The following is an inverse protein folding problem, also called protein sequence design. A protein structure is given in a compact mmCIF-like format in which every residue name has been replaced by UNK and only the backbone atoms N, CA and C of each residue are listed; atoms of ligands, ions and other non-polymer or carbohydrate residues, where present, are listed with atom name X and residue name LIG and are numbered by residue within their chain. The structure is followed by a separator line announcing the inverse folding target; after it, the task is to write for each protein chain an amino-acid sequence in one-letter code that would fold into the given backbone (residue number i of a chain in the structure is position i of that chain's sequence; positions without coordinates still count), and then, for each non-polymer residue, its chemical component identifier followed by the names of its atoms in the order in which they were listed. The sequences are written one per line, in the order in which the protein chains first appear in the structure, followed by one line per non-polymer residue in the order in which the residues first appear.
data_IF_470685428838
#
_entry.id   IF_470685428838
#
_cell.length_a   1.000
_cell.length_b   1.000
_cell.length_c   1.000
_cell.angle_alpha   90.00
_cell.angle_beta   90.00
_cell.angle_gamma   90.00
#
_symmetry.space_group_name_H-M   'P 1'
#
loop_
_entity.id
_entity.type
_entity.pdbx_description
1 polymer ?
#
# COMPACT_ATOMS: atom_id res chain seq x y z
N UNK A 1 -4.70 11.46 53.67
CA UNK A 1 -5.68 10.74 53.98
C UNK A 1 -6.98 11.53 52.70
N UNK A 2 -7.49 10.61 52.23
CA UNK A 2 -8.66 10.30 51.70
C UNK A 2 -8.85 9.41 50.59
N UNK A 3 -8.63 7.98 51.05
CA UNK A 3 -9.40 6.69 49.55
C UNK A 3 -10.77 7.40 49.38
N UNK A 4 -11.56 7.20 47.88
CA UNK A 4 -12.45 6.95 47.80
C UNK A 4 -12.78 5.63 45.99
N UNK A 5 -12.57 4.52 46.60
CA UNK A 5 -14.22 3.98 46.10
C UNK A 5 -14.25 3.31 44.85
N UNK A 6 -13.87 2.16 44.26
CA UNK A 6 -14.48 1.21 43.12
C UNK A 6 -15.94 1.43 43.25
N UNK A 7 -16.34 1.84 41.96
CA UNK A 7 -17.80 0.67 41.82
C UNK A 7 -17.88 0.24 40.48
N UNK A 8 -17.96 -1.56 40.62
CA UNK A 8 -18.27 -1.86 39.79
C UNK A 8 -19.51 -2.21 39.09
N UNK A 9 -20.03 -2.32 37.86
CA UNK A 9 -21.90 -2.39 37.71
C UNK A 9 -20.83 -3.63 36.61
N UNK A 10 -21.36 -4.67 36.12
CA UNK A 10 -22.39 -5.60 36.68
C UNK A 10 -23.24 -6.25 35.10
N UNK A 11 -22.85 -7.01 35.15
CA UNK A 11 -23.06 -8.36 33.95
C UNK A 11 -24.52 -8.82 33.03
N UNK A 12 -24.39 -8.34 32.76
CA UNK A 12 -25.79 -8.90 31.81
C UNK A 12 -25.51 -9.90 30.60
N UNK A 13 -25.71 -10.94 30.58
CA UNK A 13 -25.67 -12.39 30.23
C UNK A 13 -26.48 -12.40 29.38
N UNK A 14 -26.86 -12.63 27.65
CA UNK A 14 -28.23 -13.06 27.16
C UNK A 14 -28.10 -14.22 26.32
N UNK A 15 -28.26 -15.50 26.65
CA UNK A 15 -28.22 -16.60 25.85
C UNK A 15 -29.79 -16.66 25.13
N UNK A 16 -29.43 -17.21 23.70
CA UNK A 16 -30.67 -17.64 23.43
C UNK A 16 -30.36 -18.80 22.39
N UNK A 17 -30.32 -20.03 23.23
CA UNK A 17 -30.24 -20.91 22.39
C UNK A 17 -31.71 -21.53 21.12
N UNK A 18 -31.41 -21.94 20.38
CA UNK A 18 -32.99 -22.67 19.71
C UNK A 18 -32.34 -23.64 19.01
N UNK A 19 -32.47 -24.89 19.04
CA UNK A 19 -32.13 -26.48 18.69
C UNK A 19 -33.37 -26.83 17.57
N UNK A 20 -33.43 -27.54 16.68
CA UNK A 20 -34.01 -28.52 16.04
C UNK A 20 -34.02 -28.47 14.53
N UNK A 21 -33.43 -29.79 13.52
CA UNK A 21 -33.51 -31.24 14.02
C UNK A 21 -34.02 -31.52 12.64
N UNK A 22 -33.28 -32.50 11.98
CA UNK A 22 -34.15 -34.01 11.41
C UNK A 22 -34.34 -33.50 10.02
N UNK A 23 -33.72 -35.04 8.96
CA UNK A 23 -34.33 -35.27 7.92
C UNK A 23 -33.43 -35.98 7.21
N UNK A 24 -33.26 -36.99 7.31
CA UNK A 24 -32.10 -38.40 6.38
C UNK A 24 -32.37 -38.10 5.32
N UNK A 25 -32.19 -39.01 4.40
CA UNK A 25 -32.17 -40.45 3.88
C UNK A 25 -31.02 -40.47 2.52
N UNK A 26 -30.15 -41.68 2.77
CA UNK A 26 -29.42 -42.08 2.19
C UNK A 26 -29.70 -43.23 1.20
N UNK A 27 -28.62 -43.27 -0.30
CA UNK A 27 -29.10 -43.62 -1.00
C UNK A 27 -27.98 -44.60 -2.00
N UNK A 28 -27.22 -45.58 -1.71
CA UNK A 28 -26.32 -46.42 -2.29
C UNK A 28 -26.44 -46.57 -3.35
N UNK A 29 -24.98 -46.90 -4.22
CA UNK A 29 -24.94 -48.04 -5.42
C UNK A 29 -23.65 -47.34 -5.61
N UNK A 30 -22.90 -48.59 -5.95
CA UNK A 30 -21.42 -49.38 -6.06
C UNK A 30 -21.65 -49.24 -7.52
N UNK A 31 -20.62 -49.19 -7.87
CA UNK A 31 -19.98 -50.24 -9.26
C UNK A 31 -18.75 -49.37 -9.53
N UNK A 32 -17.81 -50.84 -9.35
CA UNK A 32 -16.31 -51.01 -9.93
C UNK A 32 -15.96 -50.61 -11.40
N UNK A 33 -14.91 -50.24 -11.49
CA UNK A 33 -14.04 -50.68 -12.47
C UNK A 33 -12.60 -49.78 -13.40
N UNK A 34 -11.10 -50.84 -12.86
CA UNK A 34 -10.29 -50.64 -13.54
C UNK A 34 -9.50 -49.27 -14.26
N UNK A 35 -8.43 -48.93 -13.25
CA UNK A 35 -6.54 -49.22 -13.88
C UNK A 35 -6.66 -48.67 -15.29
N UNK A 36 -6.24 -47.27 -15.14
CA UNK A 36 -5.04 -47.23 -16.09
C UNK A 36 -3.90 -46.36 -16.18
N UNK A 37 -2.47 -46.46 -15.67
CA UNK A 37 -1.67 -45.96 -15.64
C UNK A 37 -1.08 -45.11 -17.01
N UNK A 38 -0.85 -43.80 -16.78
CA UNK A 38 -0.39 -42.89 -17.35
C UNK A 38 0.28 -41.59 -17.00
N UNK A 39 1.64 -41.93 -16.75
CA UNK A 39 2.26 -40.82 -16.72
C UNK A 39 2.37 -39.79 -17.46
N UNK A 40 1.93 -38.65 -17.03
CA UNK A 40 2.22 -37.07 -17.42
C UNK A 40 2.91 -36.17 -16.42
N UNK A 41 4.08 -36.12 -17.17
CA UNK A 41 5.05 -34.95 -16.39
C UNK A 41 4.30 -33.53 -16.46
N UNK A 42 4.08 -32.82 -15.19
CA UNK A 42 3.41 -31.84 -15.07
C UNK A 42 4.97 -30.57 -15.40
N UNK A 43 5.07 -30.10 -16.96
CA UNK A 43 5.51 -28.85 -17.38
C UNK A 43 4.70 -27.98 -16.24
N UNK A 44 6.02 -26.88 -15.41
CA UNK A 44 5.45 -26.02 -14.61
C UNK A 44 5.26 -25.05 -15.89
N UNK A 45 4.57 -24.54 -16.26
CA UNK A 45 4.15 -23.05 -16.80
C UNK A 45 4.05 -22.24 -15.82
N UNK A 46 4.81 -21.42 -15.26
CA UNK A 46 5.04 -19.75 -15.04
C UNK A 46 4.07 -19.07 -16.23
N UNK A 47 2.82 -19.10 -15.61
CA UNK A 47 2.25 -17.85 -16.24
C UNK A 47 2.60 -16.06 -15.63
N UNK A 48 3.32 -15.51 -16.15
CA UNK A 48 3.54 -14.31 -15.93
C UNK A 48 2.58 -13.75 -16.50
N UNK A 49 1.52 -13.29 -15.31
CA UNK A 49 0.48 -12.49 -15.51
C UNK A 49 1.25 -10.51 -15.39
N UNK A 50 1.63 -10.44 -16.96
CA UNK A 50 1.80 -9.64 -17.84
C UNK A 50 0.25 -8.73 -17.07
N UNK A 51 0.30 -7.88 -16.08
CA UNK A 51 -1.08 -6.60 -16.28
C UNK A 51 -0.43 -5.76 -17.67
N UNK A 52 -1.60 -6.02 -18.49
CA UNK A 52 -0.97 -4.53 -19.45
C UNK A 52 -2.33 -3.86 -18.32
N UNK A 53 -1.41 -2.24 -18.14
CA UNK A 53 -2.36 -1.26 -17.88
C UNK A 53 -2.89 -0.80 -18.80
N UNK A 54 -4.40 -1.07 -18.74
CA UNK A 54 -5.31 0.59 -19.85
C UNK A 54 -4.78 1.42 -19.45
N UNK A 55 -3.88 2.45 -19.86
CA UNK A 55 -3.63 3.74 -19.92
C UNK A 55 -5.47 4.46 -19.45
N UNK A 56 -5.85 4.84 -18.84
CA UNK A 56 -6.92 5.47 -18.84
C UNK A 56 -7.12 6.63 -19.09
N UNK A 57 -7.81 6.67 -21.15
CA UNK A 57 -7.72 7.45 -21.58
C UNK A 57 -7.90 9.13 -20.77
N UNK A 58 -7.39 10.05 -20.23
CA UNK A 58 -7.48 11.33 -20.09
C UNK A 58 -8.56 12.27 -20.86
N UNK A 59 -9.56 12.44 -19.95
CA UNK A 59 -10.85 13.44 -20.88
C UNK A 59 -10.59 14.13 -21.96
N UNK A 60 -11.06 14.19 -23.31
CA UNK A 60 -10.30 15.10 -24.18
C UNK A 60 -11.37 16.81 -23.51
N UNK A 61 -11.71 16.94 -22.33
CA UNK A 61 -11.86 17.62 -22.40
C UNK A 61 -10.89 19.08 -21.13
N UNK A 62 -9.48 17.89 -20.75
CA UNK A 62 -8.95 19.28 -19.88
C UNK A 62 -8.26 20.00 -20.73
N UNK A 63 -8.36 21.34 -19.77
CA UNK A 63 -8.14 22.57 -20.80
C UNK A 63 -6.71 23.12 -19.55
N UNK A 64 -5.80 23.66 -20.51
CA UNK A 64 -4.47 24.50 -20.35
C UNK A 64 -4.92 25.74 -18.98
N UNK A 65 -4.28 25.25 -18.20
CA UNK A 65 -4.59 26.38 -16.88
C UNK A 65 -4.18 27.38 -17.36
N UNK A 66 -4.68 28.45 -16.88
CA UNK A 66 -3.98 30.30 -17.31
C UNK A 66 -2.74 30.18 -16.66
N UNK A 67 -1.51 30.95 -17.14
CA UNK A 67 -0.26 31.09 -16.70
C UNK A 67 -0.79 32.01 -15.06
N UNK A 68 -1.62 32.99 -15.92
CA UNK A 68 -1.94 33.97 -14.73
C UNK A 68 -2.56 33.34 -13.81
N UNK A 69 -2.99 32.13 -13.64
CA UNK A 69 -3.49 31.59 -12.17
C UNK A 69 -2.47 31.30 -11.10
N UNK A 70 -0.99 31.43 -11.61
CA UNK A 70 0.10 31.13 -10.69
C UNK A 70 0.54 31.70 -10.31
N UNK A 71 1.49 31.63 -9.32
CA UNK A 71 2.80 32.35 -8.59
C UNK A 71 3.91 31.75 -9.30
N UNK A 72 4.47 32.78 -10.47
CA UNK A 72 6.18 32.19 -11.38
C UNK A 72 7.11 32.59 -10.78
N UNK A 73 7.91 31.22 -10.39
CA UNK A 73 9.25 31.60 -10.07
C UNK A 73 10.19 31.36 -11.21
N UNK A 74 11.50 32.00 -11.32
CA UNK A 74 11.82 31.54 -12.29
C UNK A 74 13.25 30.83 -11.70
N UNK A 75 13.61 29.88 -11.49
CA UNK A 75 14.50 29.31 -11.28
C UNK A 75 16.42 29.70 -11.60
N UNK A 76 17.67 29.15 -10.80
CA UNK A 76 18.64 29.31 -11.24
C UNK A 76 19.13 28.86 -12.26
N UNK A 77 18.68 27.75 -12.75
CA UNK A 77 18.80 26.60 -14.00
C UNK A 77 18.26 27.36 -15.07
N UNK A 78 17.66 28.60 -15.28
CA UNK A 78 17.05 28.63 -16.11
C UNK A 78 15.46 28.21 -16.40
N UNK A 79 15.12 27.43 -15.51
CA UNK A 79 13.43 27.12 -15.65
C UNK A 79 12.27 27.47 -14.80
N UNK A 80 11.48 26.90 -14.43
CA UNK A 80 9.94 27.44 -14.04
C UNK A 80 9.65 26.88 -12.72
N UNK A 81 9.16 27.31 -11.83
CA UNK A 81 8.55 26.89 -10.49
C UNK A 81 6.97 27.69 -10.73
N UNK A 82 6.12 26.64 -11.06
CA UNK A 82 4.79 27.36 -10.49
C UNK A 82 4.05 27.33 -8.93
N UNK A 83 3.58 28.10 -8.35
CA UNK A 83 3.02 27.81 -7.12
C UNK A 83 2.20 28.73 -6.72
N UNK A 84 1.33 28.28 -6.17
CA UNK A 84 -0.22 29.67 -5.32
C UNK A 84 -1.30 29.70 -6.54
N UNK A 85 -1.77 28.35 -6.79
CA UNK A 85 -3.05 28.42 -8.14
C UNK A 85 -4.34 28.62 -7.34
N UNK A 86 -4.95 29.86 -8.21
CA UNK A 86 -5.70 30.78 -8.06
C UNK A 86 -7.46 30.42 -8.68
N UNK A 87 -7.12 29.58 -9.67
CA UNK A 87 -8.24 29.07 -10.59
C UNK A 87 -9.19 28.07 -9.68
N UNK A 88 -10.39 27.98 -10.49
CA UNK A 88 -11.46 27.29 -9.85
C UNK A 88 -11.66 26.10 -11.20
N UNK A 89 -10.55 25.53 -11.61
CA UNK A 89 -10.73 24.87 -12.56
C UNK A 89 -11.36 23.31 -12.09
N UNK A 90 -12.21 22.30 -12.24
CA UNK A 90 -12.64 21.41 -12.00
C UNK A 90 -11.34 19.89 -12.85
N UNK A 91 -11.03 19.96 -13.83
CA UNK A 91 -9.82 19.56 -15.42
C UNK A 91 -9.31 20.47 -15.61
N UNK A 92 -7.80 20.27 -15.24
CA UNK A 92 -6.32 21.22 -15.62
C UNK A 92 -6.16 20.96 -15.83
N UNK A 93 -4.98 20.81 -17.26
CA UNK A 93 -3.59 20.66 -17.56
C UNK A 93 -2.49 21.88 -16.94
N UNK A 94 -1.49 21.70 -16.59
CA UNK A 94 -0.58 22.20 -16.00
C UNK A 94 0.35 23.03 -17.24
N UNK A 95 0.50 24.32 -17.15
CA UNK A 95 1.69 24.68 -18.52
C UNK A 95 2.80 24.33 -18.37
N UNK A 96 3.40 23.41 -19.58
CA UNK A 96 4.64 22.92 -19.75
C UNK A 96 5.84 24.01 -20.21
N UNK A 97 5.02 25.22 -20.33
CA UNK A 97 6.46 26.72 -20.71
C UNK A 97 5.56 27.49 -20.29
N UNK A 98 6.19 28.69 -20.15
CA UNK A 98 5.87 30.32 -19.41
C UNK A 98 7.28 31.25 -19.88
N UNK A 99 6.55 32.13 -20.87
CA UNK A 99 7.64 33.31 -21.30
C UNK A 99 8.76 32.39 -21.94
N UNK A 100 8.34 30.99 -22.29
CA UNK A 100 10.01 30.89 -23.66
C UNK A 100 11.05 29.80 -22.40
N UNK A 101 10.19 29.60 -21.36
CA UNK A 101 11.41 28.79 -20.02
C UNK A 101 10.31 27.82 -19.59
N UNK A 102 10.72 26.09 -19.66
CA UNK A 102 10.49 24.89 -19.48
C UNK A 102 10.16 24.85 -18.14
N UNK A 103 8.64 24.57 -17.72
CA UNK A 103 8.41 24.56 -16.22
C UNK A 103 8.81 23.27 -15.56
N UNK A 104 9.30 22.93 -14.74
CA UNK A 104 10.26 21.95 -14.62
C UNK A 104 9.40 21.49 -12.92
N UNK A 105 8.89 22.56 -12.16
CA UNK A 105 8.37 22.48 -10.42
C UNK A 105 7.31 22.35 -10.26
N UNK A 106 6.86 22.01 -9.42
CA UNK A 106 4.98 22.51 -8.83
C UNK A 106 5.70 22.79 -7.59
N UNK A 107 5.46 23.91 -7.17
CA UNK A 107 5.92 24.76 -5.98
C UNK A 107 4.89 23.66 -4.32
N UNK A 108 5.31 24.46 -2.90
CA UNK A 108 4.59 24.00 -1.74
C UNK A 108 3.67 24.29 -2.18
N UNK A 109 2.49 23.67 -1.95
CA UNK A 109 0.84 23.92 -1.46
C UNK A 109 0.64 24.57 -2.73
N UNK A 110 1.26 24.17 -4.11
CA UNK A 110 0.20 25.11 -5.39
C UNK A 110 -1.06 24.78 -5.50
N UNK A 111 -1.81 23.68 -4.59
CA UNK A 111 -3.02 23.34 -5.18
C UNK A 111 -3.74 23.04 -3.63
N UNK A 112 -3.07 23.64 -3.00
CA UNK A 112 -3.80 22.62 -1.37
C UNK A 112 -4.90 22.64 -1.24
N UNK A 113 -6.10 22.18 -0.79
CA UNK A 113 -7.57 22.29 -0.13
C UNK A 113 -8.08 22.89 -1.62
N UNK A 114 -7.41 22.27 -2.83
CA UNK A 114 -8.94 22.90 -4.24
C UNK A 114 -9.76 21.54 -4.30
N UNK A 115 -10.56 21.48 -3.20
CA UNK A 115 -11.76 20.59 -3.37
C UNK A 115 -12.49 20.05 -4.33
N UNK A 116 -12.56 21.50 -5.49
CA UNK A 116 -13.08 21.49 -7.14
C UNK A 116 -12.13 20.36 -7.99
N UNK A 117 -11.11 20.17 -7.99
CA UNK A 117 -10.01 20.11 -8.60
C UNK A 117 -10.27 18.08 -8.51
N UNK A 118 -10.90 17.66 -9.97
CA UNK A 118 -11.04 16.16 -9.89
C UNK A 118 -10.06 15.43 -10.96
N UNK A 119 -9.27 16.47 -11.55
CA UNK A 119 -8.06 15.75 -12.64
C UNK A 119 -7.39 16.89 -12.83
N UNK A 120 -6.04 16.40 -13.17
CA UNK A 120 -4.67 17.44 -12.96
C UNK A 120 -3.74 16.28 -14.23
N UNK A 121 -3.81 17.10 -14.90
CA UNK A 121 -2.36 16.54 -16.42
C UNK A 121 -1.13 17.50 -15.76
N UNK A 122 0.27 17.01 -15.78
CA UNK A 122 1.19 17.64 -15.80
C UNK A 122 1.91 17.29 -16.55
N UNK A 123 2.46 18.39 -17.40
CA UNK A 123 3.50 18.10 -18.55
C UNK A 123 4.78 17.36 -18.10
N UNK A 124 5.76 16.63 -18.61
CA UNK A 124 6.46 15.81 -19.28
C UNK A 124 7.96 16.27 -18.83
N UNK A 125 7.73 17.66 -18.75
CA UNK A 125 8.66 18.43 -18.18
C UNK A 125 9.30 18.47 -16.83
N UNK A 126 7.54 18.17 -15.70
CA UNK A 126 8.05 18.25 -14.09
C UNK A 126 9.00 17.38 -13.78
N UNK A 127 9.85 17.58 -12.92
CA UNK A 127 10.82 16.55 -12.49
C UNK A 127 11.05 16.80 -10.65
N UNK A 128 10.14 17.93 -10.21
CA UNK A 128 9.60 17.83 -8.97
C UNK A 128 8.37 18.57 -8.76
N UNK A 129 7.62 17.66 -7.59
CA UNK A 129 6.89 17.85 -6.87
C UNK A 129 6.83 18.31 -5.60
N UNK A 130 6.87 19.59 -5.45
CA UNK A 130 7.57 20.24 -3.81
C UNK A 130 5.70 19.49 -2.39
N UNK A 131 6.87 20.02 -1.67
CA UNK A 131 5.82 19.51 0.01
C UNK A 131 4.54 19.65 -0.54
N UNK A 132 2.71 18.55 -0.21
CA UNK A 132 1.95 19.36 0.13
C UNK A 132 1.02 19.69 -1.17
N UNK A 133 1.46 19.58 -2.12
CA UNK A 133 1.24 20.47 -3.67
C UNK A 133 -0.28 20.08 -3.81
N UNK A 134 -0.77 18.97 -3.84
CA UNK A 134 -2.45 18.40 -3.73
C UNK A 134 -2.68 18.38 -2.55
N UNK A 135 -2.29 18.65 -1.50
CA UNK A 135 -3.01 17.99 0.10
C UNK A 135 -4.32 18.28 -0.06
N UNK A 136 -4.89 17.42 0.54
CA UNK A 136 -6.88 17.63 0.80
C UNK A 136 -7.43 18.22 -0.29
N UNK A 137 -6.68 18.16 -1.76
CA UNK A 137 -7.68 17.79 -3.00
C UNK A 137 -8.82 16.88 -3.18
N UNK A 138 -9.99 17.09 -1.91
CA UNK A 138 -10.73 15.67 -1.81
C UNK A 138 -11.75 14.86 -3.05
N UNK A 139 -11.92 16.12 -3.98
CA UNK A 139 -12.49 15.59 -5.15
C UNK A 139 -11.19 14.87 -6.45
N UNK A 140 -10.30 15.53 -6.24
CA UNK A 140 -8.98 14.77 -7.58
C UNK A 140 -8.74 13.09 -7.08
N UNK A 141 -9.22 12.85 -8.38
CA UNK A 141 -9.69 11.37 -8.57
C UNK A 141 -8.90 10.71 -9.61
N UNK A 142 -8.10 11.80 -10.46
CA UNK A 142 -7.36 11.36 -11.42
C UNK A 142 -5.98 12.20 -11.67
N UNK A 143 -4.85 11.79 -11.45
CA UNK A 143 -3.79 12.58 -11.73
C UNK A 143 -2.53 11.41 -12.96
N UNK A 144 -2.42 12.40 -13.95
CA UNK A 144 -1.15 12.07 -14.79
C UNK A 144 -0.20 12.79 -14.63
N UNK A 145 1.20 12.13 -14.20
CA UNK A 145 2.15 12.83 -13.70
C UNK A 145 3.47 12.38 -15.07
N UNK A 146 4.09 13.20 -15.17
CA UNK A 146 4.81 13.56 -16.08
C UNK A 146 5.90 12.05 -15.75
N UNK A 147 6.65 12.12 -17.29
CA UNK A 147 7.56 10.81 -17.37
C UNK A 147 9.02 11.15 -16.81
N UNK A 148 9.30 12.85 -16.75
CA UNK A 148 10.36 13.18 -16.25
C UNK A 148 10.55 13.41 -14.65
N UNK A 149 9.54 12.89 -13.96
CA UNK A 149 9.24 13.20 -12.63
C UNK A 149 10.29 12.44 -12.03
N UNK A 150 11.42 12.88 -10.77
CA UNK A 150 12.28 12.32 -10.35
C UNK A 150 11.66 12.35 -8.76
N UNK A 151 11.39 13.12 -8.08
CA UNK A 151 10.99 13.26 -7.08
C UNK A 151 9.47 13.77 -6.80
N UNK A 152 8.58 13.45 -5.67
CA UNK A 152 7.42 13.29 -5.06
C UNK A 152 8.26 13.68 -3.44
N UNK A 153 7.69 15.33 -2.75
CA UNK A 153 7.42 15.64 -1.81
C UNK A 153 6.59 14.94 -0.72
N UNK A 154 6.91 15.37 0.59
CA UNK A 154 6.12 14.98 1.98
C UNK A 154 4.26 15.65 1.32
N UNK A 155 3.73 14.55 1.60
CA UNK A 155 2.14 14.35 1.84
C UNK A 155 1.78 15.41 0.22
N UNK A 156 1.99 14.82 -0.54
CA UNK A 156 1.84 15.92 -1.86
C UNK A 156 0.41 15.16 -2.43
N UNK A 157 -0.35 14.26 -2.48
CA UNK A 157 -1.20 13.63 -2.71
C UNK A 157 -2.21 13.52 -1.42
N UNK A 158 -1.56 13.42 -0.46
CA UNK A 158 -2.23 13.15 0.97
C UNK A 158 -4.07 13.46 1.30
N UNK A 159 -4.94 12.56 1.63
CA UNK A 159 -6.15 12.55 1.51
C UNK A 159 -6.84 13.34 0.44
N UNK A 160 -5.93 13.10 -0.60
CA UNK A 160 -7.23 13.25 -2.12
C UNK A 160 -8.03 11.94 -2.56
N UNK A 161 -8.24 11.64 -3.83
CA UNK A 161 -9.68 10.34 -4.09
C UNK A 161 -8.93 9.90 -4.97
N UNK A 162 -7.64 9.72 -5.38
CA UNK A 162 -7.19 8.99 -5.87
C UNK A 162 -7.90 7.21 -6.62
N UNK A 163 -8.45 6.99 -7.50
CA UNK A 163 -8.84 6.10 -8.19
C UNK A 163 -7.76 4.88 -8.65
N UNK A 164 -6.47 5.49 -9.50
CA UNK A 164 -5.60 5.28 -9.91
C UNK A 164 -3.92 5.76 -9.10
N UNK A 165 -3.18 4.89 -9.51
CA UNK A 165 -1.65 5.33 -9.40
C UNK A 165 -0.57 5.19 -10.10
N UNK A 166 -0.35 5.62 -10.65
CA UNK A 166 0.58 5.07 -12.10
C UNK A 166 1.98 6.10 -11.80
N UNK A 167 3.03 5.27 -10.92
CA UNK A 167 4.23 5.80 -10.81
C UNK A 167 5.30 6.00 -12.17
N UNK A 168 6.05 6.74 -12.52
CA UNK A 168 6.73 6.78 -13.29
C UNK A 168 7.78 6.12 -13.12
N UNK A 169 8.63 5.20 -14.07
CA UNK A 169 10.04 4.66 -13.90
C UNK A 169 11.13 5.35 -13.71
N UNK A 170 11.32 7.01 -13.64
CA UNK A 170 11.90 8.43 -13.61
C UNK A 170 12.17 8.20 -11.90
N UNK A 171 10.72 7.78 -11.09
CA UNK A 171 10.64 8.61 -10.05
C UNK A 171 11.68 8.00 -8.64
N UNK A 172 12.26 8.84 -8.48
CA UNK A 172 13.73 8.27 -7.43
C UNK A 172 13.35 8.07 -6.22
N UNK A 173 12.20 9.83 -5.89
CA UNK A 173 12.48 9.97 -4.30
C UNK A 173 10.68 10.12 -3.84
N UNK A 174 10.12 9.76 -2.80
CA UNK A 174 8.78 9.53 -2.50
C UNK A 174 8.67 10.28 -1.29
N UNK A 175 7.78 11.19 -0.85
CA UNK A 175 8.47 11.69 0.45
C UNK A 175 7.46 10.91 1.89
N UNK A 176 7.30 11.70 2.65
CA UNK A 176 6.57 10.96 4.12
C UNK A 176 4.97 11.41 3.61
N UNK A 177 4.27 10.27 3.72
CA UNK A 177 3.09 10.21 3.61
C UNK A 177 1.97 10.72 1.95
N UNK A 178 3.23 10.55 0.98
CA UNK A 178 3.20 11.22 -0.26
C UNK A 178 1.76 10.69 -0.76
N UNK A 179 1.12 9.99 -0.65
CA UNK A 179 -0.44 8.88 -0.94
C UNK A 179 -1.01 8.41 0.09
N UNK A 180 -1.10 8.84 0.98
CA UNK A 180 -2.13 8.35 2.33
C UNK A 180 -3.11 8.98 2.18
N UNK A 181 -3.94 7.89 2.47
CA UNK A 181 -5.51 7.99 2.76
C UNK A 181 -5.80 8.31 1.19
N UNK A 182 -5.91 7.41 0.21
CA UNK A 182 -6.24 7.29 -1.05
C UNK A 182 -7.23 6.22 -1.49
N UNK A 183 -7.86 6.00 -2.74
CA UNK A 183 -8.83 5.16 -2.96
C UNK A 183 -8.40 3.93 -3.96
N UNK A 184 -7.21 4.29 -4.54
CA UNK A 184 -6.19 3.35 -5.74
C UNK A 184 -6.33 1.50 -5.36
N UNK A 185 -6.99 1.06 -5.85
CA UNK A 185 -6.88 -0.47 -5.49
C UNK A 185 -5.58 -1.30 -5.72
N UNK A 186 -4.52 -0.78 -6.75
CA UNK A 186 -3.10 -0.87 -7.15
C UNK A 186 -2.23 -0.36 -7.15
N UNK A 187 -1.09 -0.49 -6.83
CA UNK A 187 -0.01 0.29 -6.90
C UNK A 187 1.36 -0.33 -7.49
N UNK A 188 2.02 -0.33 -8.59
CA UNK A 188 3.37 -0.62 -9.34
C UNK A 188 4.39 0.19 -8.99
N UNK A 189 5.27 -0.70 -7.72
CA UNK A 189 6.29 0.21 -7.39
C UNK A 189 7.23 0.51 -8.30
N UNK A 190 7.86 1.64 -8.65
CA UNK A 190 8.92 1.28 -9.80
C UNK A 190 10.37 0.90 -9.12
N UNK A 191 11.08 0.31 -9.99
CA UNK A 191 12.43 -0.14 -9.72
C UNK A 191 13.36 0.99 -9.70
N UNK A 192 13.23 2.36 -9.74
CA UNK A 192 13.84 3.12 -9.29
C UNK A 192 14.16 3.71 -8.28
N UNK A 193 13.45 3.23 -6.99
CA UNK A 193 12.44 3.29 -5.53
C UNK A 193 13.55 2.53 -4.76
N UNK A 194 14.42 2.62 -3.90
CA UNK A 194 15.10 2.01 -3.02
C UNK A 194 14.31 1.37 -1.60
N UNK A 195 13.34 1.93 -1.34
CA UNK A 195 12.31 2.14 0.20
C UNK A 195 10.90 2.74 -0.04
N UNK A 196 10.23 2.11 0.52
CA UNK A 196 8.64 2.86 0.90
C UNK A 196 8.49 3.10 2.24
N UNK A 197 8.86 4.69 1.99
CA UNK A 197 8.77 5.74 2.82
C UNK A 197 7.64 5.42 3.75
N UNK A 198 7.92 6.52 5.36
CA UNK A 198 6.82 6.53 6.20
C UNK A 198 5.59 6.73 5.83
N UNK A 199 4.75 5.99 5.70
CA UNK A 199 3.30 6.28 5.85
C UNK A 199 3.07 6.64 4.67
N UNK A 200 3.49 6.28 3.39
CA UNK A 200 3.68 6.24 1.80
C UNK A 200 2.31 6.21 1.78
N UNK A 201 1.80 4.85 1.81
CA UNK A 201 0.63 4.54 1.00
C UNK A 201 -0.46 4.26 2.28
N UNK A 202 -0.66 4.87 3.40
CA UNK A 202 -1.08 4.54 4.31
C UNK A 202 -2.99 4.81 4.34
N UNK A 203 -3.74 4.27 4.90
CA UNK A 203 -5.17 4.07 4.64
C UNK A 203 -5.50 3.70 3.67
N UNK A 204 -4.72 3.53 2.70
CA UNK A 204 -5.07 3.07 1.15
C UNK A 204 -5.68 1.61 0.66
N UNK A 205 -6.10 1.91 -0.21
CA UNK A 205 -7.27 1.04 -0.63
C UNK A 205 -6.99 -0.68 -1.41
N UNK A 206 -5.55 -0.29 -1.47
CA UNK A 206 -5.06 -1.83 -2.39
C UNK A 206 -5.52 -2.98 -1.85
N UNK A 207 -5.66 -3.72 -2.68
CA UNK A 207 -6.37 -5.09 -2.59
C UNK A 207 -5.12 -5.99 -2.53
N UNK A 208 -4.10 -6.20 -3.21
CA UNK A 208 -3.22 -7.13 -3.24
C UNK A 208 -1.52 -5.86 -3.77
N UNK A 209 -0.63 -6.37 -2.41
CA UNK A 209 1.21 -5.72 -3.14
C UNK A 209 1.94 -7.09 -3.42
N UNK A 210 2.75 -6.47 -4.63
CA UNK A 210 4.15 -7.14 -4.65
C UNK A 210 5.34 -5.98 -4.51
N UNK A 211 6.29 -5.77 -3.17
CA UNK A 211 6.82 -5.39 -3.09
C UNK A 211 8.53 -5.74 -3.72
N UNK A 212 8.59 -5.22 -4.59
CA UNK A 212 9.80 -5.40 -6.20
C UNK A 212 10.94 -5.79 -5.42
N UNK A 213 12.06 -6.30 -6.05
CA UNK A 213 13.62 -6.82 -5.20
C UNK A 213 14.09 -5.25 -5.03
N UNK A 214 14.19 -4.05 -5.65
CA UNK A 214 14.98 -3.11 -5.59
C UNK A 214 14.61 -2.37 -4.38
N UNK A 215 13.44 -2.81 -3.83
CA UNK A 215 13.33 -2.27 -2.28
C UNK A 215 13.86 -2.90 -1.29
N UNK A 216 14.39 -2.25 -0.44
CA UNK A 216 15.45 -2.55 0.83
C UNK A 216 14.79 -2.70 1.54
N UNK A 217 13.89 -1.34 2.22
CA UNK A 217 13.57 -0.84 4.01
C UNK A 217 11.89 -0.68 3.37
N UNK A 218 10.86 -1.08 4.06
CA UNK A 218 9.43 -0.67 4.19
C UNK A 218 9.16 0.02 5.34
N UNK A 219 8.94 1.29 5.51
CA UNK A 219 9.50 1.81 6.09
C UNK A 219 8.45 2.29 7.21
N UNK A 220 8.22 2.62 8.57
CA UNK A 220 7.49 2.98 9.62
C UNK A 220 6.10 2.93 8.83
N UNK A 221 4.62 2.69 8.81
CA UNK A 221 3.23 2.64 9.05
C UNK A 221 3.41 2.83 7.37
N UNK A 222 4.17 2.04 6.40
CA UNK A 222 4.48 2.66 5.24
C UNK A 222 2.70 2.22 4.15
N UNK A 223 2.43 0.88 4.68
CA UNK A 223 0.66 0.58 4.68
C UNK A 223 -0.25 0.66 5.76
N UNK A 224 -0.06 1.34 6.88
CA UNK A 224 -0.71 1.37 7.85
C UNK A 224 -2.48 1.54 7.37
N UNK A 225 -3.44 0.59 8.15
CA UNK A 225 -4.79 0.92 7.48
C UNK A 225 -5.10 0.61 6.26
N UNK A 226 -4.23 -0.25 5.45
CA UNK A 226 -4.78 -0.55 4.34
C UNK A 226 -5.91 -1.60 4.46
N UNK A 227 -7.39 -1.28 4.70
CA UNK A 227 -8.18 -1.88 5.04
C UNK A 227 -8.54 -3.42 3.70
N UNK A 228 -8.07 -2.70 2.89
CA UNK A 228 -8.50 -3.66 1.91
C UNK A 228 -7.30 -4.74 1.14
N UNK A 229 -6.44 -4.56 1.63
CA UNK A 229 -5.09 -5.71 1.62
C UNK A 229 -5.03 -6.71 2.09
N UNK A 230 -5.59 -7.72 1.03
CA UNK A 230 -5.68 -9.23 1.46
C UNK A 230 -4.31 -9.99 1.65
N UNK A 231 -3.39 -9.72 0.62
CA UNK A 231 -1.90 -10.45 0.44
C UNK A 231 -0.95 -9.42 0.30
N UNK A 232 0.26 -9.73 0.53
CA UNK A 232 1.40 -9.31 0.44
C UNK A 232 2.48 -10.25 -0.09
N UNK A 233 3.31 -10.00 -1.41
CA UNK A 233 4.68 -10.77 -1.65
C UNK A 233 5.48 -9.70 -1.28
N UNK A 234 6.67 -10.47 -1.15
CA UNK A 234 8.20 -9.63 -1.55
C UNK A 234 9.12 -10.00 -2.50
N UNK A 235 9.98 -9.67 -2.74
CA UNK A 235 10.89 -10.44 -4.26
C UNK A 235 11.78 -10.41 -3.09
N UNK A 236 12.71 -11.14 -3.48
CA UNK A 236 14.38 -11.37 -2.60
C UNK A 236 14.41 -9.61 -2.86
N UNK A 237 14.96 -8.94 -2.19
CA UNK A 237 15.76 -7.46 -1.75
C UNK A 237 15.38 -6.96 -0.80
N UNK A 238 14.13 -7.11 -0.11
CA UNK A 238 13.59 -7.08 1.33
C UNK A 238 14.69 -7.16 2.50
N UNK A 239 15.18 -6.26 3.17
CA UNK A 239 15.67 -6.88 4.26
C UNK A 239 15.06 -6.06 5.92
N UNK A 240 14.49 -5.48 5.70
CA UNK A 240 13.80 -4.96 6.70
C UNK A 240 12.13 -4.13 6.68
N UNK A 241 11.55 -4.79 7.78
CA UNK A 241 10.35 -4.04 7.82
C UNK A 241 9.71 -3.71 9.12
N UNK A 242 9.52 -2.38 8.83
CA UNK A 242 9.50 -1.19 9.68
C UNK A 242 8.25 -1.36 10.45
N UNK A 243 8.73 -0.42 11.67
CA UNK A 243 7.67 0.01 13.05
C UNK A 243 5.64 -0.16 12.16
N UNK A 244 5.30 -0.80 12.61
CA UNK A 244 3.99 -0.78 12.08
C UNK A 244 3.27 -0.45 10.69
N UNK A 245 4.47 -1.49 9.58
CA UNK A 245 4.23 -1.40 8.23
C UNK A 245 2.89 -1.72 7.85
N UNK A 246 2.51 -2.60 8.06
CA UNK A 246 1.15 -3.40 8.23
C UNK A 246 0.13 -3.50 8.76
N UNK A 247 0.31 -2.59 9.96
CA UNK A 247 -0.63 -2.21 11.20
C UNK A 247 -1.82 -1.99 11.14
N UNK A 248 -3.10 -2.57 11.49
CA UNK A 248 -4.11 -2.30 11.28
C UNK A 248 -5.28 -2.94 9.29
N UNK A 249 -4.65 -3.72 8.83
CA UNK A 249 -4.81 -4.56 7.72
C UNK A 249 -6.10 -5.50 7.92
N UNK A 250 -7.34 -4.78 8.21
CA UNK A 250 -8.28 -5.59 8.61
C UNK A 250 -8.52 -6.91 7.94
N UNK A 251 -8.39 -6.75 6.20
CA UNK A 251 -8.82 -8.00 5.66
C UNK A 251 -7.42 -8.83 5.34
N UNK A 252 -6.05 -8.46 5.98
CA UNK A 252 -4.69 -9.04 5.12
C UNK A 252 -5.17 -10.72 6.14
N UNK A 253 -5.12 -11.95 4.95
CA UNK A 253 -4.92 -13.27 5.32
C UNK A 253 -3.56 -13.73 5.05
N UNK A 254 -2.80 -13.22 3.99
CA UNK A 254 -1.51 -13.79 3.66
C UNK A 254 -0.47 -12.96 3.59
N UNK A 255 0.97 -13.11 4.24
CA UNK A 255 1.82 -12.75 4.11
C UNK A 255 3.28 -13.45 3.57
N UNK A 256 4.07 -13.53 2.62
CA UNK A 256 4.85 -14.13 2.02
C UNK A 256 6.17 -12.88 2.40
N UNK A 257 6.94 -13.34 2.97
CA UNK A 257 8.45 -12.30 3.19
C UNK A 257 9.42 -12.81 1.87
N UNK A 258 9.89 -12.00 1.54
CA UNK A 258 11.33 -12.29 0.96
C UNK A 258 12.59 -13.09 1.81
N UNK A 259 13.13 -13.90 1.32
CA UNK A 259 14.45 -14.91 1.90
C UNK A 259 15.87 -14.16 2.25
N UNK A 260 15.53 -12.91 1.97
CA UNK A 260 16.12 -11.85 2.35
C UNK A 260 15.63 -10.85 3.43
N UNK A 261 14.93 -11.24 3.96
CA UNK A 261 14.38 -10.15 5.35
C UNK A 261 14.98 -10.87 6.45
N UNK A 262 15.53 -9.72 7.29
CA UNK A 262 16.17 -9.93 8.56
C UNK A 262 15.87 -9.56 9.93
N UNK A 263 14.36 -8.37 9.47
CA UNK A 263 13.99 -8.24 10.72
C UNK A 263 12.81 -7.13 10.40
N UNK A 264 11.85 -8.00 11.38
CA UNK A 264 10.90 -7.08 11.45
C UNK A 264 10.26 -6.36 13.01
N UNK A 265 9.90 -5.16 12.69
CA UNK A 265 9.86 -4.08 13.26
C UNK A 265 8.47 -4.33 14.60
N UNK A 266 8.34 -3.49 15.24
CA UNK A 266 7.67 -3.22 16.69
C UNK A 266 5.77 -3.00 16.04
N UNK A 267 4.79 -3.76 16.04
CA UNK A 267 3.57 -3.79 15.39
C UNK A 267 3.80 -3.98 14.34
N UNK A 268 4.39 -4.28 13.56
CA UNK A 268 4.61 -4.71 12.01
C UNK A 268 3.30 -4.91 11.17
N UNK A 269 2.47 -6.54 11.95
CA UNK A 269 1.36 -6.69 11.69
C UNK A 269 0.07 -7.04 12.64
N UNK A 270 0.41 -5.81 13.34
CA UNK A 270 -0.55 -5.39 15.06
C UNK A 270 -2.26 -5.23 13.86
N UNK A 271 -3.16 -5.72 14.69
CA UNK A 271 -4.42 -5.70 14.72
C UNK A 271 -4.82 -5.96 12.99
N UNK A 272 -4.01 -7.43 12.54
CA UNK A 272 -4.27 -7.99 11.63
C UNK A 272 -5.36 -9.50 11.60
N UNK A 273 -6.72 -8.69 12.34
CA UNK A 273 -7.52 -9.97 12.94
C UNK A 273 -7.76 -11.24 11.61
N UNK A 274 -7.34 -10.87 10.47
CA UNK A 274 -7.76 -11.84 9.27
C UNK A 274 -6.88 -12.62 8.64
N UNK A 275 -5.26 -12.12 9.30
CA UNK A 275 -3.94 -12.85 8.82
C UNK A 275 -3.35 -14.40 9.27
N UNK A 276 -3.63 -15.67 8.34
CA UNK A 276 -3.90 -16.77 8.78
C UNK A 276 -2.23 -17.02 8.64
N UNK A 277 -1.97 -16.76 7.40
CA UNK A 277 -0.83 -17.25 6.99
C UNK A 277 0.41 -16.49 6.65
N UNK A 278 1.75 -16.72 7.81
CA UNK A 278 2.81 -15.62 7.13
C UNK A 278 4.25 -16.36 7.55
N UNK A 279 4.57 -16.58 6.55
CA UNK A 279 6.04 -17.53 5.80
C UNK A 279 7.25 -16.58 6.03
N UNK A 280 7.69 -16.89 7.00
CA UNK A 280 8.77 -16.34 7.66
C UNK A 280 10.48 -16.91 6.93
N UNK A 281 11.12 -16.64 6.10
CA UNK A 281 12.35 -17.24 6.25
C UNK A 281 13.37 -17.40 7.34
N UNK A 282 14.47 -18.16 7.03
CA UNK A 282 15.90 -18.78 8.28
C UNK A 282 16.29 -17.25 8.03
N UNK A 283 16.21 -16.31 6.82
CA UNK A 283 16.66 -14.96 6.91
C UNK A 283 16.91 -14.26 8.33
N UNK A 284 15.43 -14.12 8.73
CA UNK A 284 14.80 -13.64 9.74
C UNK A 284 15.83 -13.96 11.38
N UNK A 285 16.72 -13.03 11.56
CA UNK A 285 17.03 -12.68 12.84
C UNK A 285 16.87 -11.96 13.95
N UNK A 286 15.71 -11.37 13.74
CA UNK A 286 15.03 -10.49 14.62
C UNK A 286 13.62 -10.05 14.67
N UNK A 287 12.80 -10.38 15.28
CA UNK A 287 11.27 -9.88 15.22
C UNK A 287 11.17 -9.30 17.04
N UNK A 288 10.12 -8.08 16.40
CA UNK A 288 10.35 -7.37 17.90
C UNK A 288 8.60 -8.41 18.63
N UNK A 289 8.66 -8.23 19.90
CA UNK A 289 7.33 -8.70 21.02
C UNK A 289 6.29 -8.67 20.37
N UNK A 290 5.89 -7.28 19.87
CA UNK A 290 4.26 -6.89 19.74
C UNK A 290 4.05 -6.94 18.08
N UNK A 291 5.63 -7.81 16.96
CA UNK A 291 4.85 -7.54 15.78
C UNK A 291 4.08 -8.09 15.35
N UNK A 292 3.31 -9.02 15.90
CA UNK A 292 1.75 -9.75 15.40
C UNK A 292 0.66 -9.73 16.78
N UNK A 293 1.04 -8.59 17.75
CA UNK A 293 0.00 -7.66 18.70
C UNK A 293 -1.27 -7.91 18.13
N UNK A 294 -2.11 -8.21 18.93
CA UNK A 294 -3.78 -8.44 18.46
C UNK A 294 -4.03 -8.87 17.43
N UNK A 295 -3.42 -10.02 16.83
CA UNK A 295 -3.26 -10.88 14.96
C UNK A 295 -3.41 -12.23 15.48
N UNK A 296 -4.90 -12.59 16.77
CA UNK A 296 -4.95 -13.96 17.25
C UNK A 296 -4.55 -15.15 16.65
N UNK A 297 -4.81 -14.65 14.85
CA UNK A 297 -5.67 -16.08 13.77
C UNK A 297 -4.01 -16.47 13.09
N UNK A 298 -2.75 -15.63 13.78
CA UNK A 298 -1.68 -15.96 12.96
C UNK A 298 -1.30 -17.38 12.73
N UNK A 299 -0.57 -17.68 12.22
CA UNK A 299 0.37 -19.14 11.87
C UNK A 299 1.33 -18.95 10.91
N UNK A 300 2.79 -19.05 12.16
CA UNK A 300 3.73 -18.74 11.38
C UNK A 300 4.06 -19.73 10.62
N UNK A 301 4.68 -19.95 9.21
CA UNK A 301 5.58 -20.94 8.50
C UNK A 301 7.05 -20.72 8.31
N UNK A 302 7.86 -21.40 8.94
CA UNK A 302 9.70 -21.34 8.82
C UNK A 302 10.08 -22.74 9.20
N UNK A 303 11.30 -22.60 8.25
CA UNK A 303 12.51 -23.74 8.55
C UNK A 303 12.71 -23.89 10.39
N UNK A 304 12.32 -25.26 10.31
CA UNK A 304 13.05 -26.00 11.59
C UNK A 304 14.49 -25.34 12.20
N UNK A 305 14.28 -24.83 13.44
CA UNK A 305 15.77 -24.54 14.21
C UNK A 305 15.71 -23.07 13.73
N UNK A 306 14.92 -22.14 13.44
CA UNK A 306 14.65 -20.94 13.00
C UNK A 306 14.27 -19.98 14.22
N UNK A 307 15.20 -18.81 13.95
CA UNK A 307 14.73 -17.49 14.95
C UNK A 307 13.46 -17.39 14.95
N UNK A 308 12.36 -17.78 13.81
CA UNK A 308 11.30 -17.28 13.75
C UNK A 308 10.60 -18.31 14.39
N UNK A 309 10.80 -19.48 14.42
CA UNK A 309 9.88 -21.04 15.18
C UNK A 309 10.43 -20.97 16.92
N UNK A 310 11.94 -20.48 17.33
CA UNK A 310 11.93 -19.83 18.83
C UNK A 310 10.84 -18.87 19.17
N UNK A 311 11.28 -17.47 18.55
CA UNK A 311 9.79 -16.81 18.55
C UNK A 311 8.45 -16.95 19.02
N UNK A 312 8.24 -17.96 17.59
CA UNK A 312 6.55 -18.42 17.57
C UNK A 312 6.53 -19.56 18.95
N UNK A 313 7.46 -19.86 19.42
CA UNK A 313 7.09 -20.68 20.80
C UNK A 313 7.17 -19.77 21.94
N UNK A 314 8.16 -19.27 22.31
CA UNK A 314 8.19 -17.90 23.20
C UNK A 314 7.02 -17.20 23.46
N UNK A 315 6.68 -16.49 22.75
CA UNK A 315 5.33 -15.50 22.28
C UNK A 315 3.59 -16.64 22.33
N UNK A 316 3.86 -18.23 22.18
CA UNK A 316 2.80 -18.62 22.00
C UNK A 316 1.91 -18.67 20.69
N UNK A 317 2.48 -18.37 19.79
CA UNK A 317 2.19 -18.05 18.12
C UNK A 317 1.99 -19.64 17.50
N UNK A 318 1.02 -20.27 16.97
CA UNK A 318 0.82 -21.34 16.22
C UNK A 318 2.15 -21.24 14.77
N UNK A 319 2.69 -22.60 15.02
CA UNK A 319 3.72 -22.64 13.93
C UNK A 319 3.63 -23.83 13.25
N UNK A 320 4.12 -23.85 12.08
CA UNK A 320 4.32 -25.06 11.00
C UNK A 320 5.89 -24.68 10.58
N UNK A 321 6.77 -25.83 10.37
CA UNK A 321 8.00 -26.64 10.06
C UNK A 321 7.98 -26.89 8.59
N UNK A 322 8.92 -26.16 7.84
CA UNK A 322 8.51 -26.25 6.31
C UNK A 322 10.23 -26.61 6.13
#
# INVERSE_FOLDING_TARGET
MKKKSLKAVGTVLAVCLCATACGSTASTTTEDNTVNSETKEASTEQTSVVQSQETAEVSQDAKEASVDNFTVTYLDDGTVMLSDYTGDGEVIQVPGEVNGKTVTVIGENTFINHTELETVELPDSIVEIKKQAFMNCYNLQHVKLGNSLLTIGESVFSFTNLQELNLPDSLQEMGITAFSGNNYKSVIIPSSLSEINISSFSGSKIESLNVPSNIKTIKKGAFKGSDNLKEVTMEDGVEVIGESAFAGCDVLEKVTLASTVQSIGSDAFRECPKLKEIFIPESVTEIDPYAFYMSENVTIYTPAGSYAESFAIENNIPYVNQ
#
